data_IF_230661625086
#
_entry.id   IF_230661625086
#
_cell.length_a   1.000
_cell.length_b   1.000
_cell.length_c   1.000
_cell.angle_alpha   90.00
_cell.angle_beta   90.00
_cell.angle_gamma   90.00
#
_symmetry.space_group_name_H-M   'P 1'
#
loop_
_entity.id
_entity.type
_entity.pdbx_description
1 polymer ?
#
# COMPACT_ATOMS: atom_id res chain seq x y z
N UNK A 1 6.84 -13.82 -6.72
CA UNK A 1 7.29 -14.34 -4.89
C UNK A 1 6.41 -12.90 -4.59
N UNK A 2 6.02 -13.40 -3.21
CA UNK A 2 5.61 -12.58 -2.50
C UNK A 2 6.70 -11.83 -1.60
N UNK A 3 6.80 -10.35 -2.00
CA UNK A 3 7.64 -9.70 -1.14
C UNK A 3 7.35 -9.25 0.29
N UNK A 4 6.62 -9.32 0.38
CA UNK A 4 5.93 -8.05 1.69
C UNK A 4 4.69 -9.06 2.19
N UNK A 5 4.60 -8.80 3.46
CA UNK A 5 3.50 -9.34 4.42
C UNK A 5 3.13 -8.02 5.08
N UNK A 6 1.26 -8.21 5.52
CA UNK A 6 0.60 -7.02 5.80
C UNK A 6 -0.33 -7.98 6.68
N UNK A 7 -1.45 -7.40 7.12
CA UNK A 7 -2.23 -7.87 8.53
C UNK A 7 -3.65 -7.43 8.25
N UNK A 8 -4.62 -8.60 8.13
CA UNK A 8 -6.06 -7.96 8.18
C UNK A 8 -6.69 -8.57 9.27
N UNK A 9 -7.86 -7.29 10.35
CA UNK A 9 -7.74 -7.37 11.40
C UNK A 9 -9.29 -7.19 11.57
N UNK A 10 -10.06 -8.03 12.62
CA UNK A 10 -11.37 -8.03 12.68
C UNK A 10 -11.88 -6.85 13.92
N UNK A 11 -13.04 -5.88 13.72
CA UNK A 11 -12.93 -5.58 14.87
C UNK A 11 -14.47 -5.18 14.55
N UNK A 12 -15.35 -5.21 15.74
CA UNK A 12 -16.83 -5.24 16.07
C UNK A 12 -17.48 -5.99 14.39
N UNK A 13 -17.11 -7.30 14.48
CA UNK A 13 -17.70 -8.31 13.16
C UNK A 13 -17.26 -7.35 11.85
N UNK A 14 -16.51 -6.40 11.70
CA UNK A 14 -16.53 -5.34 10.40
C UNK A 14 -14.30 -6.16 10.31
N UNK A 15 -13.91 -6.47 8.77
CA UNK A 15 -12.41 -6.57 8.31
C UNK A 15 -11.81 -5.24 8.17
N UNK A 16 -11.04 -5.35 8.24
CA UNK A 16 -10.27 -3.81 7.64
C UNK A 16 -8.71 -4.43 7.57
N UNK A 17 -7.95 -4.02 6.53
CA UNK A 17 -7.02 -3.85 6.08
C UNK A 17 -5.97 -3.06 7.09
N UNK A 18 -4.56 -3.59 6.93
CA UNK A 18 -3.03 -2.88 8.13
C UNK A 18 -2.12 -3.33 7.68
N UNK A 19 -1.14 -1.99 7.06
CA UNK A 19 0.59 -2.41 7.03
C UNK A 19 0.97 -1.61 8.09
N UNK A 20 1.47 -2.89 9.32
CA UNK A 20 2.18 -1.94 10.40
C UNK A 20 3.57 -1.36 9.97
N UNK A 21 4.25 -2.01 9.34
CA UNK A 21 5.98 -1.82 8.72
C UNK A 21 5.79 -0.66 7.86
N UNK A 22 4.36 -0.41 7.24
CA UNK A 22 4.34 1.18 6.17
C UNK A 22 4.05 2.02 6.54
N UNK A 23 3.05 1.52 7.99
CA UNK A 23 2.20 2.76 8.81
C UNK A 23 3.05 3.08 10.11
N UNK A 24 4.15 2.52 10.13
CA UNK A 24 5.32 2.77 11.07
C UNK A 24 6.33 4.22 10.64
N UNK A 25 5.96 4.38 9.28
CA UNK A 25 7.18 5.57 8.47
C UNK A 25 8.53 4.93 8.51
N UNK A 26 9.19 5.98 7.84
CA UNK A 26 10.57 5.63 7.40
C UNK A 26 11.74 6.14 8.12
N UNK A 27 12.35 4.47 8.32
CA UNK A 27 13.63 4.34 9.13
C UNK A 27 14.63 5.18 8.62
N UNK A 28 15.07 6.24 9.63
CA UNK A 28 16.32 6.71 9.46
C UNK A 28 17.63 6.09 9.35
N UNK A 29 17.81 5.65 7.70
CA UNK A 29 19.43 4.39 7.68
C UNK A 29 20.40 5.20 8.79
N UNK A 30 20.50 5.96 9.14
CA UNK A 30 21.89 6.65 9.64
C UNK A 30 21.43 6.41 11.61
N UNK A 31 20.13 6.51 11.93
CA UNK A 31 19.92 6.13 13.15
C UNK A 31 19.08 5.33 13.93
N UNK A 32 19.15 4.33 13.26
CA UNK A 32 17.92 3.23 13.83
C UNK A 32 16.96 4.14 14.41
N UNK A 33 16.20 4.89 14.43
CA UNK A 33 15.21 6.09 14.51
C UNK A 33 14.24 6.12 13.73
N UNK A 34 13.26 5.30 13.96
CA UNK A 34 12.07 5.10 13.03
C UNK A 34 11.53 6.96 13.00
N UNK A 35 11.90 7.43 11.91
CA UNK A 35 10.95 9.03 11.86
C UNK A 35 9.83 8.86 12.47
N UNK A 36 9.60 10.33 13.58
CA UNK A 36 8.26 9.77 14.52
C UNK A 36 7.08 10.22 13.46
N UNK A 37 6.93 10.37 11.85
CA UNK A 37 5.81 10.37 10.88
C UNK A 37 5.13 8.95 10.73
N UNK A 38 3.89 8.16 11.61
CA UNK A 38 3.22 7.85 11.43
C UNK A 38 2.42 7.79 10.29
N UNK A 39 2.47 6.65 9.18
CA UNK A 39 2.00 7.21 8.08
C UNK A 39 0.47 6.58 8.44
N UNK A 40 -0.94 7.00 9.31
CA UNK A 40 -2.35 6.88 9.09
C UNK A 40 -2.84 5.83 8.21
N UNK A 41 -2.22 6.48 6.64
CA UNK A 41 -2.65 5.69 5.59
C UNK A 41 -3.02 4.23 5.87
N UNK A 42 -1.68 3.32 6.05
CA UNK A 42 -1.78 1.98 6.34
C UNK A 42 -2.34 1.77 7.31
N UNK A 43 -3.11 2.45 8.33
CA UNK A 43 -4.14 1.83 9.64
C UNK A 43 -5.68 1.79 8.62
N UNK A 44 -5.71 0.62 8.74
CA UNK A 44 -7.42 0.41 8.67
C UNK A 44 -7.87 0.79 7.54
N UNK A 45 -7.06 0.92 6.91
CA UNK A 45 -7.35 1.80 5.30
C UNK A 45 -8.66 0.92 4.25
N UNK A 46 -9.11 1.49 3.49
CA UNK A 46 -10.04 1.08 2.82
C UNK A 46 -9.80 0.42 1.94
N UNK A 47 -10.18 -1.19 1.55
CA UNK A 47 -10.26 -2.07 0.53
C UNK A 47 -9.46 -1.53 -0.55
N UNK A 48 -10.10 -0.22 -1.38
CA UNK A 48 -10.11 0.17 -2.78
C UNK A 48 -8.88 1.05 -2.92
N UNK A 49 -8.30 1.30 -1.92
CA UNK A 49 -7.50 2.23 -1.38
C UNK A 49 -5.94 1.16 -1.76
N UNK A 50 -6.18 0.23 -0.51
CA UNK A 50 -5.23 -0.50 0.17
C UNK A 50 -4.83 -1.30 -1.07
N UNK A 51 -5.93 -1.97 -2.36
CA UNK A 51 -5.63 -2.81 -3.34
C UNK A 51 -4.65 -2.44 -4.58
N UNK A 52 -4.39 -0.94 -4.25
CA UNK A 52 -3.94 0.06 -5.46
C UNK A 52 -2.15 -0.51 -4.98
N UNK A 53 -1.45 -1.05 -3.81
CA UNK A 53 -0.40 -1.23 -3.54
C UNK A 53 -0.14 -2.68 -2.85
N UNK A 54 -1.13 -3.11 -2.09
CA UNK A 54 -1.17 -4.72 -1.39
C UNK A 54 -2.41 -5.50 -2.03
N UNK A 55 -1.72 -6.31 -3.00
CA UNK A 55 -2.76 -6.82 -3.36
C UNK A 55 -2.42 -8.57 -2.86
N UNK A 56 -3.51 -9.31 -2.24
CA UNK A 56 -3.02 -10.80 -1.27
C UNK A 56 -3.12 -11.53 -2.44
N UNK A 57 -2.39 -12.72 -1.64
CA UNK A 57 -2.22 -13.74 -2.54
C UNK A 57 -3.94 -14.97 -2.97
N UNK A 58 -4.54 -14.79 -2.23
CA UNK A 58 -5.86 -15.12 -2.28
C UNK A 58 -6.82 -13.86 -2.59
N UNK A 59 -8.05 -14.27 -3.36
CA UNK A 59 -8.69 -13.22 -3.49
C UNK A 59 -9.51 -12.67 -2.85
N UNK A 60 -10.12 -13.54 -1.78
CA UNK A 60 -11.05 -12.95 -0.74
C UNK A 60 -10.41 -12.19 0.12
N UNK A 61 -9.34 -12.25 0.69
CA UNK A 61 -8.69 -11.21 0.89
C UNK A 61 -8.20 -9.59 0.82
N UNK A 62 -9.29 -9.73 -0.51
CA UNK A 62 -9.06 -8.15 -1.26
C UNK A 62 -10.24 -7.36 -0.58
N UNK A 63 -11.45 -8.07 -0.15
CA UNK A 63 -12.28 -7.42 0.78
C UNK A 63 -13.45 -6.23 0.15
N UNK A 64 -13.07 -6.22 -1.19
CA UNK A 64 -13.85 -5.81 -2.25
C UNK A 64 -14.88 -6.37 -2.97
N UNK A 65 -16.17 -5.59 -2.70
CA UNK A 65 -17.69 -6.24 -3.46
C UNK A 65 -16.71 -6.87 -5.06
N UNK A 66 -15.92 -6.35 -5.86
CA UNK A 66 -15.27 -6.74 -6.89
C UNK A 66 -13.96 -7.21 -6.64
N UNK A 67 -13.61 -8.14 -7.04
CA UNK A 67 -11.80 -8.48 -6.49
C UNK A 67 -11.14 -8.29 -8.15
N UNK A 68 -9.90 -7.35 -7.65
CA UNK A 68 -8.99 -7.35 -8.82
C UNK A 68 -8.65 -8.20 -9.13
N UNK A 69 -8.49 -8.32 -10.61
CA UNK A 69 -7.54 -9.56 -11.12
C UNK A 69 -6.50 -8.74 -10.52
N UNK A 70 -5.28 -10.01 -11.53
CA UNK A 70 -3.80 -9.79 -11.19
C UNK A 70 -3.12 -8.77 -12.67
N UNK A 71 -4.22 -9.00 -13.81
CA UNK A 71 -4.15 -8.18 -14.86
C UNK A 71 -4.43 -6.88 -14.12
N UNK A 72 -4.88 -6.77 -13.74
CA UNK A 72 -5.98 -5.28 -13.61
C UNK A 72 -5.66 -4.57 -12.64
N UNK A 73 -4.52 -5.23 -11.47
CA UNK A 73 -3.48 -4.93 -10.74
C UNK A 73 -2.38 -4.13 -11.32
N UNK A 74 -1.97 -5.00 -12.27
CA UNK A 74 -0.33 -5.15 -12.44
C UNK A 74 -0.79 -3.83 -13.74
N UNK A 75 -1.75 -3.41 -14.50
CA UNK A 75 -1.91 -2.22 -15.34
C UNK A 75 -2.20 -0.93 -14.07
N UNK A 76 -2.99 -1.03 -13.05
CA UNK A 76 -2.88 0.24 -11.76
C UNK A 76 -1.72 0.15 -11.61
N UNK A 77 -0.52 -0.31 -10.91
CA UNK A 77 0.51 -0.19 -10.65
C UNK A 77 1.80 0.84 -11.56
N UNK A 78 1.87 -0.21 -12.94
CA UNK A 78 1.97 0.35 -13.42
C UNK A 78 1.71 1.70 -14.53
N UNK A 79 0.08 2.53 -14.27
CA UNK A 79 0.37 3.55 -14.47
C UNK A 79 0.73 4.94 -13.45
N UNK A 80 0.83 4.05 -12.22
CA UNK A 80 0.74 4.95 -11.01
C UNK A 80 2.66 5.56 -11.36
N UNK A 81 3.46 3.99 -11.42
CA UNK A 81 4.67 4.39 -11.63
C UNK A 81 5.01 5.41 -12.84
N UNK A 82 4.28 5.57 -14.22
CA UNK A 82 4.41 6.53 -15.23
C UNK A 82 4.24 7.97 -14.70
N UNK A 83 3.27 8.14 -13.81
CA UNK A 83 2.75 8.90 -13.83
C UNK A 83 3.89 9.66 -12.38
N UNK A 84 4.49 8.96 -11.73
CA UNK A 84 5.17 9.68 -11.02
C UNK A 84 6.74 9.89 -11.51
N UNK A 85 6.96 8.84 -12.25
CA UNK A 85 8.10 9.21 -13.33
C UNK A 85 8.16 10.20 -14.07
N UNK A 86 6.99 10.98 -14.73
CA UNK A 86 6.80 11.88 -15.30
C UNK A 86 6.49 13.06 -14.56
N UNK A 87 6.28 13.56 -13.56
CA UNK A 87 6.45 14.33 -12.45
C UNK A 87 7.57 14.81 -12.20
N UNK A 88 8.62 13.98 -11.37
CA UNK A 88 10.29 13.67 -11.49
C UNK A 88 10.61 14.51 -12.55
N UNK A 89 10.12 14.29 -14.02
CA UNK A 89 11.18 15.16 -14.80
C UNK A 89 10.81 16.32 -15.42
N UNK A 90 9.65 16.82 -14.82
CA UNK A 90 8.95 17.88 -15.07
C UNK A 90 8.99 18.95 -13.88
N UNK A 91 9.85 18.26 -12.59
CA UNK A 91 10.18 19.19 -11.26
C UNK A 91 11.42 18.71 -10.95
N UNK A 92 12.69 18.56 -11.90
CA UNK A 92 13.97 18.72 -11.12
C UNK A 92 14.40 19.90 -11.82
N UNK A 93 14.37 21.20 -10.80
CA UNK A 93 15.70 22.45 -11.24
C UNK A 93 16.50 21.83 -11.20
N UNK A 94 17.27 22.23 -12.93
CA UNK A 94 18.82 22.16 -12.83
C UNK A 94 19.79 23.35 -11.79
#
# INVERSE_FOLDING_TARGET
ETNHAWNSVKINDKWYLMDVCWASGKIAKRKRKINSGRNDFYYLTPPEEFIKTHRPVKNNWQLLSEPVSMRKYIRIANTEIKTKISWYRFWTPF
#
